data_IF_064494541632
#
_entry.id   IF_064494541632
#
_cell.length_a   1.000
_cell.length_b   1.000
_cell.length_c   1.000
_cell.angle_alpha   90.00
_cell.angle_beta   90.00
_cell.angle_gamma   90.00
#
_symmetry.space_group_name_H-M   'P 1'
#
loop_
_entity.id
_entity.type
_entity.pdbx_description
1 polymer ?
#
# COMPACT_ATOMS: atom_id res chain seq x y z
N UNK A 1 -22.58 9.34 -5.98
CA UNK A 1 -20.86 10.58 -6.17
C UNK A 1 -20.71 10.05 -7.62
N UNK A 2 -20.04 10.55 -8.26
CA UNK A 2 -19.84 10.29 -9.91
C UNK A 2 -18.69 9.54 -9.91
N UNK A 3 -17.89 8.89 -9.18
CA UNK A 3 -17.53 8.08 -8.71
C UNK A 3 -17.79 6.70 -8.69
N UNK A 4 -19.19 6.36 -8.55
CA UNK A 4 -19.78 5.20 -8.11
C UNK A 4 -19.44 4.80 -9.94
N UNK A 5 -18.93 3.20 -10.43
CA UNK A 5 -18.67 2.48 -11.88
C UNK A 5 -20.11 2.42 -11.99
N UNK A 6 -20.41 2.81 -13.42
CA UNK A 6 -21.40 2.86 -14.81
C UNK A 6 -20.76 2.79 -16.04
N UNK A 7 -21.37 1.77 -16.63
CA UNK A 7 -21.12 1.57 -18.25
C UNK A 7 -21.41 2.80 -19.02
N UNK A 8 -20.65 2.64 -19.78
CA UNK A 8 -20.66 4.05 -21.41
C UNK A 8 -19.36 4.74 -20.43
N UNK A 9 -18.92 5.87 -21.90
CA UNK A 9 -17.63 6.32 -22.28
C UNK A 9 -18.18 7.66 -21.60
N UNK A 10 -19.37 8.17 -21.46
CA UNK A 10 -19.74 9.58 -20.57
C UNK A 10 -19.44 8.98 -19.32
N UNK A 11 -19.87 8.15 -18.51
CA UNK A 11 -19.77 7.61 -17.44
C UNK A 11 -18.71 7.58 -16.99
N UNK A 12 -17.66 6.73 -17.48
CA UNK A 12 -15.84 6.80 -17.51
C UNK A 12 -15.34 7.85 -17.39
N UNK A 13 -15.81 8.77 -18.13
CA UNK A 13 -15.23 10.53 -18.33
C UNK A 13 -15.28 11.37 -16.93
N UNK A 14 -16.53 10.74 -16.50
CA UNK A 14 -16.87 11.46 -15.25
C UNK A 14 -16.49 10.81 -14.16
N UNK A 15 -16.45 9.56 -14.11
CA UNK A 15 -15.36 9.08 -13.21
C UNK A 15 -13.26 9.71 -12.90
N UNK A 16 -12.97 9.60 -14.27
CA UNK A 16 -12.10 10.02 -14.24
C UNK A 16 -11.75 11.41 -14.19
N UNK A 17 -12.61 12.11 -14.28
CA UNK A 17 -12.81 13.43 -13.86
C UNK A 17 -13.11 13.75 -11.89
N UNK A 18 -13.81 12.85 -11.56
CA UNK A 18 -13.79 12.70 -10.42
C UNK A 18 -12.81 12.32 -9.81
N UNK A 19 -12.19 11.47 -9.74
CA UNK A 19 -11.07 10.79 -9.53
C UNK A 19 -9.75 12.19 -9.32
N UNK A 20 -9.62 12.32 -10.00
CA UNK A 20 -8.81 13.63 -10.53
C UNK A 20 -9.18 15.05 -9.55
N UNK A 21 -10.45 15.38 -9.04
CA UNK A 21 -10.92 16.31 -8.80
C UNK A 21 -10.59 15.72 -7.53
N UNK A 22 -10.88 14.65 -6.81
CA UNK A 22 -10.86 13.97 -4.90
C UNK A 22 -9.03 14.07 -5.27
N UNK A 23 -8.25 13.72 -5.83
CA UNK A 23 -6.93 13.61 -6.13
C UNK A 23 -6.83 15.35 -5.50
N UNK A 24 -7.20 16.45 -6.39
CA UNK A 24 -6.07 17.36 -6.44
C UNK A 24 -6.73 18.28 -4.80
N UNK A 25 -8.40 17.70 -3.98
CA UNK A 25 -8.48 18.41 -3.26
C UNK A 25 -7.72 17.49 -1.75
N UNK A 26 -7.42 16.54 -2.15
CA UNK A 26 -6.01 15.37 -0.90
C UNK A 26 -5.21 16.36 -1.20
N UNK A 27 -4.43 16.45 -2.08
CA UNK A 27 -3.38 17.73 -2.78
C UNK A 27 -3.04 18.74 -1.70
N UNK A 28 -4.18 19.54 -1.95
CA UNK A 28 -4.67 20.94 -1.84
C UNK A 28 -4.58 21.42 -0.28
N UNK A 29 -4.39 20.56 0.55
CA UNK A 29 -4.39 20.43 1.97
C UNK A 29 -5.85 20.70 2.21
N UNK A 30 -7.13 21.05 1.68
CA UNK A 30 -7.83 21.52 1.99
C UNK A 30 -9.04 20.03 2.69
N UNK A 31 -8.40 18.58 3.33
CA UNK A 31 -8.83 17.91 3.78
C UNK A 31 -8.02 17.25 5.34
N UNK A 32 -9.08 17.55 5.93
CA UNK A 32 -8.32 17.41 7.68
C UNK A 32 -8.33 16.27 8.04
N UNK A 33 -7.52 15.58 8.68
CA UNK A 33 -8.16 13.87 9.63
C UNK A 33 -9.45 14.07 9.85
N UNK A 34 -10.00 15.07 10.92
CA UNK A 34 -11.11 14.89 11.23
C UNK A 34 -12.39 14.74 10.06
N UNK A 35 -12.37 15.72 9.05
CA UNK A 35 -13.24 15.40 7.82
C UNK A 35 -13.19 13.89 7.04
N UNK A 36 -12.22 13.54 6.93
CA UNK A 36 -11.85 12.27 6.60
C UNK A 36 -12.50 11.44 7.12
N UNK A 37 -12.13 10.98 8.47
CA UNK A 37 -12.45 10.29 9.70
C UNK A 37 -13.81 10.19 9.65
N UNK A 38 -14.96 11.04 9.32
CA UNK A 38 -16.34 11.06 9.22
C UNK A 38 -16.63 10.71 7.91
N UNK A 39 -16.26 10.50 6.65
CA UNK A 39 -16.12 10.06 5.54
C UNK A 39 -15.82 9.03 4.73
N UNK A 40 -14.57 8.96 5.55
CA UNK A 40 -13.90 7.14 5.14
C UNK A 40 -14.64 6.41 5.18
N UNK A 41 -15.40 5.80 5.90
CA UNK A 41 -16.52 4.69 5.58
C UNK A 41 -17.58 4.45 4.24
N UNK A 42 -17.36 5.86 3.48
CA UNK A 42 -18.47 6.09 2.66
C UNK A 42 -17.42 6.14 1.36
N UNK A 43 -16.36 6.76 1.36
CA UNK A 43 -14.87 6.92 0.74
C UNK A 43 -14.42 5.98 0.38
N UNK A 44 -13.64 4.82 1.03
CA UNK A 44 -12.79 3.73 0.87
C UNK A 44 -13.63 2.74 0.47
N UNK A 45 -15.03 2.38 0.04
CA UNK A 45 -14.92 1.32 -0.71
C UNK A 45 -15.13 2.05 -2.21
N UNK A 46 -15.64 3.18 -2.34
CA UNK A 46 -16.16 3.61 -3.73
C UNK A 46 -14.19 4.12 -4.13
N UNK A 47 -13.45 3.85 -3.31
CA UNK A 47 -11.95 4.43 -4.49
C UNK A 47 -11.81 2.96 -4.54
N UNK A 48 -12.09 2.15 -3.92
CA UNK A 48 -12.03 0.46 -3.50
C UNK A 48 -12.43 0.17 -5.21
N UNK A 49 -13.76 0.26 -5.38
CA UNK A 49 -14.17 -0.37 -6.66
C UNK A 49 -13.64 0.41 -8.03
N UNK A 50 -12.91 1.62 -7.64
CA UNK A 50 -12.12 1.83 -8.82
C UNK A 50 -10.85 1.43 -9.05
N UNK A 51 -9.93 0.88 -8.35
CA UNK A 51 -8.97 0.24 -8.07
C UNK A 51 -9.12 -1.13 -9.65
N UNK A 52 -9.71 -1.24 -10.02
CA UNK A 52 -9.99 -2.19 -11.10
C UNK A 52 -11.08 -1.57 -12.25
N UNK A 53 -11.01 0.21 -12.86
CA UNK A 53 -11.18 0.43 -13.21
C UNK A 53 -10.35 0.38 -14.91
N UNK A 54 -11.34 0.46 -16.22
CA UNK A 54 -10.60 0.29 -17.32
C UNK A 54 -9.79 1.17 -17.48
N UNK A 55 -10.07 2.26 -17.22
CA UNK A 55 -9.07 3.58 -17.50
C UNK A 55 -7.62 3.77 -16.91
N UNK A 56 -6.32 3.23 -17.63
CA UNK A 56 -5.40 2.99 -16.12
C UNK A 56 -5.36 4.80 -15.32
N UNK A 57 -5.09 5.96 -15.84
CA UNK A 57 -5.23 7.43 -15.33
C UNK A 57 -6.22 6.99 -13.99
N UNK A 58 -7.27 6.38 -14.41
CA UNK A 58 -8.65 6.43 -13.03
C UNK A 58 -7.79 5.54 -12.26
N UNK A 59 -7.40 4.37 -12.47
CA UNK A 59 -6.70 3.74 -11.23
C UNK A 59 -5.20 4.36 -10.89
N UNK A 60 -4.69 5.18 -11.46
CA UNK A 60 -3.13 5.91 -10.81
C UNK A 60 -3.98 6.92 -10.03
N UNK A 61 -4.90 7.65 -10.52
CA UNK A 61 -5.23 8.84 -9.47
C UNK A 61 -5.70 8.19 -8.17
N UNK A 62 -6.39 7.04 -8.41
CA UNK A 62 -7.14 6.59 -7.35
C UNK A 62 -6.03 5.38 -6.32
N UNK A 63 -5.16 5.05 -6.82
CA UNK A 63 -4.25 4.44 -6.02
C UNK A 63 -3.13 5.67 -5.22
N UNK A 64 -3.44 6.79 -5.63
CA UNK A 64 -2.73 8.31 -5.34
C UNK A 64 -3.84 8.48 -4.46
N UNK A 65 -4.66 8.99 -4.32
CA UNK A 65 -5.62 9.23 -3.19
C UNK A 65 -5.57 8.79 -2.42
N UNK A 66 -6.10 7.35 -2.52
CA UNK A 66 -5.89 6.68 -1.10
C UNK A 66 -4.25 6.00 -0.48
N UNK A 67 -2.95 6.70 -1.06
CA UNK A 67 -1.86 6.69 -0.09
C UNK A 67 -2.24 8.34 0.06
N UNK A 68 -2.71 9.30 -0.33
CA UNK A 68 -3.03 10.18 0.80
C UNK A 68 -3.66 10.53 1.73
N UNK A 69 -5.07 9.56 1.70
CA UNK A 69 -6.26 9.23 2.75
C UNK A 69 -5.68 8.65 3.67
N UNK A 70 -4.81 7.23 3.61
CA UNK A 70 -3.92 6.48 4.72
C UNK A 70 -3.35 7.59 5.44
N UNK A 71 -2.30 8.61 4.77
CA UNK A 71 -1.41 9.59 5.10
C UNK A 71 -2.04 9.86 5.97
N UNK A 72 -3.28 10.57 5.72
CA UNK A 72 -3.57 11.44 6.83
C UNK A 72 -4.60 11.07 7.88
N UNK A 73 -5.12 9.43 7.86
CA UNK A 73 -5.97 8.27 9.12
C UNK A 73 -4.77 7.39 9.28
N UNK A 74 -3.66 8.12 10.11
CA UNK A 74 -2.68 6.27 10.86
C UNK A 74 -3.34 5.95 12.26
N UNK A 75 -3.52 4.33 12.02
CA UNK A 75 -4.46 3.94 12.88
C UNK A 75 -5.93 3.63 13.02
N UNK A 76 -6.87 4.11 11.93
CA UNK A 76 -8.09 4.57 12.25
C UNK A 76 -9.47 3.29 11.85
N UNK A 77 -8.28 2.57 10.85
CA UNK A 77 -9.24 1.53 10.19
C UNK A 77 -8.61 0.15 10.79
N UNK A 78 -10.68 -0.82 10.43
CA UNK A 78 -10.65 -2.02 11.07
C UNK A 78 -10.27 -3.07 10.54
N UNK A 79 -10.00 -4.55 11.09
CA UNK A 79 -9.53 -5.03 10.77
C UNK A 79 -10.39 -5.46 9.59
N UNK A 80 -11.59 -5.57 9.62
CA UNK A 80 -12.21 -6.02 7.66
C UNK A 80 -11.87 -4.89 6.93
N UNK A 81 -11.75 -3.85 6.93
CA UNK A 81 -11.24 -2.36 5.83
C UNK A 81 -9.52 -2.89 5.40
N UNK A 82 -9.16 -3.33 6.63
CA UNK A 82 -7.96 -3.91 6.13
C UNK A 82 -7.65 -5.02 5.04
N UNK A 83 -8.92 -6.43 5.52
CA UNK A 83 -9.02 -7.65 4.78
C UNK A 83 -9.48 -7.17 3.27
N UNK A 84 -10.23 -6.02 3.42
CA UNK A 84 -11.11 -5.84 1.92
C UNK A 84 -9.79 -4.86 1.21
N UNK A 85 -9.26 -4.37 1.58
CA UNK A 85 -8.83 -3.19 1.07
C UNK A 85 -7.34 -3.80 0.57
N UNK A 86 -6.48 -4.53 1.37
CA UNK A 86 -5.24 -5.64 1.11
C UNK A 86 -5.38 -6.13 -0.36
N UNK A 87 -6.22 -6.80 -1.06
CA UNK A 87 -5.89 -7.47 -2.10
C UNK A 87 -5.92 -7.02 -3.32
N UNK A 88 -6.82 -6.02 -3.39
CA UNK A 88 -6.66 -5.25 -4.39
C UNK A 88 -5.56 -4.16 -4.63
N UNK A 89 -4.97 -3.27 -3.28
CA UNK A 89 -4.31 -2.82 -3.17
C UNK A 89 -3.14 -3.19 -4.18
N UNK A 90 -2.92 -4.63 -3.64
CA UNK A 90 -1.59 -5.51 -3.85
C UNK A 90 -1.86 -5.88 -5.36
N UNK A 91 -2.65 -6.52 -5.48
CA UNK A 91 -3.20 -6.55 -7.13
C UNK A 91 -2.88 -5.39 -8.54
N UNK A 92 -2.86 -4.23 -7.84
CA UNK A 92 -2.48 -3.20 -8.75
C UNK A 92 -0.88 -3.04 -8.90
N UNK A 93 0.19 -3.94 -7.93
CA UNK A 93 1.39 -3.96 -8.20
C UNK A 93 1.69 -4.65 -10.00
N UNK A 94 0.16 -5.82 -10.09
CA UNK A 94 0.63 -6.53 -11.79
C UNK A 94 0.16 -5.95 -12.74
N UNK A 95 -0.41 -4.47 -12.52
CA UNK A 95 -0.68 -3.45 -13.37
C UNK A 95 0.19 -3.64 -14.54
N UNK A 96 -0.49 -3.30 -16.14
CA UNK A 96 0.08 -3.01 -17.46
C UNK A 96 0.51 -1.61 -17.53
N UNK A 97 0.37 -0.70 -16.35
CA UNK A 97 1.18 0.37 -15.88
C UNK A 97 1.56 0.90 -14.75
N UNK A 98 2.84 1.17 -15.59
CA UNK A 98 3.99 1.39 -14.25
C UNK A 98 3.77 2.46 -13.54
N UNK A 99 2.55 3.54 -14.03
CA UNK A 99 2.36 4.71 -13.36
C UNK A 99 1.06 3.98 -11.90
N UNK A 100 0.33 3.28 -12.63
CA UNK A 100 -0.52 2.53 -11.47
C UNK A 100 0.18 1.37 -10.60
N UNK A 101 0.98 0.64 -10.70
CA UNK A 101 2.01 -0.07 -9.95
C UNK A 101 2.79 0.56 -8.92
N UNK A 102 3.53 1.78 -9.71
CA UNK A 102 4.01 2.93 -8.86
C UNK A 102 3.36 3.34 -7.32
N UNK A 103 1.84 4.02 -7.95
CA UNK A 103 1.14 4.67 -7.36
C UNK A 103 0.55 3.63 -6.18
N UNK A 104 0.08 2.31 -6.62
CA UNK A 104 -0.07 1.07 -5.54
C UNK A 104 0.80 1.13 -4.30
N UNK A 105 1.75 0.56 -5.02
CA UNK A 105 3.21 0.74 -4.06
C UNK A 105 3.45 1.93 -2.51
N UNK A 106 3.03 3.21 -3.54
CA UNK A 106 2.88 4.31 -2.51
C UNK A 106 2.27 4.03 -1.31
N UNK A 107 0.69 3.38 -1.94
CA UNK A 107 -0.30 3.68 -0.98
C UNK A 107 -0.16 2.66 -0.11
N UNK A 108 1.00 1.22 -0.70
CA UNK A 108 1.01 0.47 0.71
C UNK A 108 1.58 0.44 2.09
N UNK A 109 2.86 1.62 1.54
CA UNK A 109 3.82 2.23 2.76
C UNK A 109 2.65 2.70 3.53
N UNK A 110 2.10 3.64 3.62
CA UNK A 110 0.71 4.45 4.52
C UNK A 110 -0.29 3.77 4.71
N UNK A 111 -0.78 2.47 4.29
CA UNK A 111 -1.46 1.71 4.57
C UNK A 111 -1.24 1.02 5.24
N UNK A 112 0.02 0.26 5.37
CA UNK A 112 0.33 -0.58 6.83
C UNK A 112 0.63 0.29 7.86
N UNK A 113 0.63 1.72 8.26
CA UNK A 113 0.20 2.28 9.30
C UNK A 113 -1.15 3.21 9.57
N UNK A 114 -2.06 2.48 8.55
CA UNK A 114 -3.48 3.30 8.38
C UNK A 114 -4.06 2.10 9.58
N UNK A 115 -3.77 0.63 10.29
CA UNK A 115 -4.26 0.09 11.30
C UNK A 115 -3.41 -0.38 12.52
N UNK A 116 -3.49 -0.69 13.48
CA UNK A 116 -2.68 -1.50 14.27
C UNK A 116 -2.25 -2.73 13.55
N UNK A 117 -0.85 -3.37 14.11
CA UNK A 117 -0.13 -4.53 13.76
C UNK A 117 -1.48 -5.82 13.67
N UNK A 118 -1.90 -5.75 14.52
CA UNK A 118 -2.52 -6.90 14.82
C UNK A 118 -4.24 -7.12 13.40
N UNK A 119 -4.17 -5.66 13.09
CA UNK A 119 -5.05 -6.01 12.45
C UNK A 119 -5.01 -6.66 10.91
N UNK A 120 -3.11 -6.74 10.58
CA UNK A 120 -3.06 -7.55 9.27
C UNK A 120 -2.44 -9.12 9.43
N UNK A 121 -2.03 -9.01 10.55
CA UNK A 121 -1.68 -10.61 11.40
C UNK A 121 -2.13 -11.68 10.68
N UNK A 122 -1.73 -12.91 10.36
CA UNK A 122 -1.48 -14.11 9.97
C UNK A 122 -1.73 -14.12 8.26
N UNK A 123 -2.59 -13.88 7.06
CA UNK A 123 -2.43 -14.04 6.00
C UNK A 123 -2.07 -12.93 5.24
N UNK A 124 -2.28 -11.80 6.01
CA UNK A 124 -2.38 -10.44 4.86
C UNK A 124 -1.21 -9.99 5.16
N UNK A 125 -0.97 -9.99 6.07
CA UNK A 125 0.90 -9.73 6.16
C UNK A 125 1.69 -10.51 5.46
N UNK A 126 1.14 -11.95 5.72
CA UNK A 126 2.28 -13.02 4.66
C UNK A 126 2.13 -12.87 3.51
N UNK A 127 1.39 -12.51 2.76
CA UNK A 127 0.56 -12.28 1.18
C UNK A 127 1.13 -11.03 0.99
N UNK A 128 1.20 -9.85 1.72
CA UNK A 128 1.37 -8.76 1.44
C UNK A 128 3.35 -9.06 1.08
N UNK A 129 3.99 -9.33 2.03
CA UNK A 129 5.22 -9.00 2.12
C UNK A 129 5.64 -10.25 0.87
N UNK A 130 5.06 -11.82 0.88
CA UNK A 130 5.45 -11.96 -0.17
C UNK A 130 4.93 -11.72 -1.84
N UNK A 131 4.44 -10.79 -1.74
CA UNK A 131 3.92 -9.93 -3.12
C UNK A 131 5.03 -9.26 -3.50
N UNK A 132 5.42 -8.49 -2.20
CA UNK A 132 6.27 -7.36 -2.07
C UNK A 132 7.78 -7.71 -2.38
N UNK A 133 8.11 -8.92 -2.06
CA UNK A 133 9.26 -9.61 -2.10
C UNK A 133 9.47 -9.92 -3.84
N UNK A 134 8.61 -10.52 -4.50
CA UNK A 134 8.27 -11.12 -6.10
C UNK A 134 8.81 -9.38 -6.29
N UNK A 135 7.97 -8.72 -6.57
CA UNK A 135 8.44 -7.45 -6.91
C UNK A 135 9.83 -6.50 -6.67
N UNK A 136 10.23 -6.66 -5.57
CA UNK A 136 11.30 -6.32 -5.24
C UNK A 136 12.72 -6.90 -6.00
N UNK A 137 12.38 -7.93 -6.99
CA UNK A 137 13.14 -8.47 -8.12
C UNK A 137 12.66 -8.07 -9.27
N UNK A 138 11.56 -6.85 -9.45
CA UNK A 138 11.88 -5.95 -10.99
C UNK A 138 12.84 -5.44 -11.83
N UNK A 139 13.00 -5.53 -12.88
CA UNK A 139 14.08 -4.75 -13.72
C UNK A 139 14.02 -3.25 -13.49
N UNK A 140 13.19 -2.08 -13.14
CA UNK A 140 13.11 -1.29 -12.75
C UNK A 140 13.74 -0.78 -11.62
N UNK A 141 15.11 -0.31 -11.14
CA UNK A 141 15.75 -0.08 -9.77
C UNK A 141 15.11 1.24 -9.03
N UNK A 142 14.45 2.30 -9.77
CA UNK A 142 13.55 2.70 -9.01
C UNK A 142 12.11 2.23 -8.23
N UNK A 143 11.65 0.86 -8.99
CA UNK A 143 10.91 0.53 -8.27
C UNK A 143 10.92 -0.33 -7.30
N UNK A 144 11.94 -1.21 -7.41
CA UNK A 144 12.19 -1.96 -6.23
C UNK A 144 12.78 -1.14 -5.12
N UNK A 145 13.18 -0.19 -4.88
CA UNK A 145 13.20 1.05 -4.10
C UNK A 145 12.04 1.30 -3.42
N UNK A 146 11.25 2.00 -4.03
CA UNK A 146 9.90 1.44 -3.45
C UNK A 146 9.48 0.45 -2.51
N UNK A 147 9.11 -0.36 -3.38
CA UNK A 147 8.81 -1.70 -2.81
C UNK A 147 9.55 -1.66 -1.45
N UNK A 148 11.48 -2.07 -1.09
CA UNK A 148 12.15 -2.02 -0.10
C UNK A 148 11.42 -1.14 0.94
N UNK A 149 11.02 0.28 0.33
CA UNK A 149 10.40 0.99 1.70
C UNK A 149 9.27 0.71 2.64
N UNK A 150 8.02 -0.29 1.41
CA UNK A 150 6.75 -0.92 1.89
C UNK A 150 7.13 -2.17 2.85
N UNK A 151 8.49 -2.88 2.38
CA UNK A 151 9.05 -3.58 3.20
C UNK A 151 10.18 -3.63 4.80
N UNK A 152 10.75 -2.36 4.37
CA UNK A 152 10.71 -1.35 6.01
C UNK A 152 10.09 -0.87 6.95
N UNK A 153 8.70 -0.84 6.57
CA UNK A 153 7.89 -0.54 6.95
C UNK A 153 6.62 -1.90 7.47
N UNK A 154 7.06 -2.76 6.86
CA UNK A 154 6.02 -4.18 7.44
C UNK A 154 7.02 -4.55 7.94
N UNK A 155 8.32 -4.51 8.26
CA UNK A 155 9.32 -5.15 9.67
C UNK A 155 8.53 -4.34 10.85
N UNK A 156 7.64 -3.36 11.22
CA UNK A 156 7.17 -2.42 12.02
C UNK A 156 5.45 -3.24 12.31
N UNK A 157 4.84 -3.98 11.29
CA UNK A 157 3.67 -4.66 11.73
C UNK A 157 4.03 -6.09 12.17
N UNK A 158 5.16 -6.90 11.19
CA UNK A 158 5.80 -7.89 11.72
C UNK A 158 6.67 -8.32 11.14
N UNK A 159 8.05 -8.16 12.07
CA UNK A 159 9.09 -9.17 12.43
C UNK A 159 9.93 -10.25 11.98
N UNK A 160 8.94 -11.24 12.29
CA UNK A 160 9.21 -12.80 11.84
C UNK A 160 8.69 -13.24 10.77
N UNK A 161 7.75 -12.46 9.94
CA UNK A 161 7.23 -12.87 8.63
C UNK A 161 8.20 -12.03 7.77
N UNK A 162 8.43 -11.08 7.66
CA UNK A 162 9.27 -10.35 6.86
C UNK A 162 10.87 -10.85 6.94
N UNK A 163 11.36 -11.25 7.84
CA UNK A 163 12.99 -11.71 8.26
C UNK A 163 12.51 -13.26 8.09
N UNK A 164 11.53 -14.09 7.61
CA UNK A 164 11.48 -15.61 6.97
C UNK A 164 11.30 -15.27 5.95
N UNK A 165 10.46 -15.07 5.22
CA UNK A 165 10.30 -14.89 3.95
C UNK A 165 11.28 -14.25 3.06
N UNK A 166 11.67 -12.68 3.75
CA UNK A 166 13.16 -12.33 2.71
C UNK A 166 14.41 -13.24 2.67
N UNK A 167 14.34 -14.11 3.67
CA UNK A 167 15.23 -15.83 4.19
C UNK A 167 15.09 -16.40 2.64
N UNK A 168 13.71 -16.56 2.68
CA UNK A 168 13.36 -17.51 1.64
C UNK A 168 13.58 -17.45 -0.05
N UNK A 169 13.27 -15.78 -0.29
CA UNK A 169 13.70 -15.34 -1.46
C UNK A 169 15.06 -14.97 -1.34
N UNK A 170 16.07 -14.27 -1.24
CA UNK A 170 17.43 -14.01 -1.43
C UNK A 170 18.13 -14.89 -2.58
N UNK A 171 17.53 -16.59 -2.47
CA UNK A 171 18.16 -17.15 -3.42
C UNK A 171 17.84 -17.37 -4.61
N UNK A 172 16.14 -16.62 -4.87
CA UNK A 172 15.37 -16.60 -6.53
C UNK A 172 15.36 -15.49 -6.75
N UNK A 173 15.93 -14.24 -5.87
CA UNK A 173 16.41 -12.95 -6.65
C UNK A 173 17.30 -13.18 -7.44
N UNK A 174 16.99 -12.27 -8.90
CA UNK A 174 18.39 -11.88 -9.37
C UNK A 174 19.60 -11.23 -8.80
N UNK A 175 19.81 -10.26 -7.80
CA UNK A 175 20.18 -9.76 -6.90
C UNK A 175 19.78 -9.49 -5.51
N UNK A 176 20.17 -10.25 -4.68
CA UNK A 176 19.92 -10.15 -3.49
C UNK A 176 20.43 -9.12 -2.75
N UNK A 177 20.77 -7.91 -3.24
CA UNK A 177 21.09 -6.36 -2.62
C UNK A 177 19.99 -6.10 -1.32
N UNK A 178 19.14 -5.98 -2.40
CA UNK A 178 18.01 -5.36 -1.40
C UNK A 178 17.40 -6.20 -0.61
N UNK A 179 17.54 -7.75 -0.32
CA UNK A 179 17.11 -8.52 0.48
C UNK A 179 17.95 -8.38 1.62
N UNK A 180 19.70 -8.40 1.66
CA UNK A 180 20.48 -8.23 2.31
C UNK A 180 19.75 -6.80 3.13
N UNK A 181 20.04 -6.08 2.80
CA UNK A 181 19.24 -4.90 3.69
C UNK A 181 18.35 -4.72 4.11
N UNK A 182 17.28 -5.26 3.77
CA UNK A 182 16.01 -5.72 4.55
C UNK A 182 16.47 -6.66 5.90
N UNK A 183 16.61 -7.66 5.75
CA UNK A 183 17.43 -8.68 6.96
C UNK A 183 18.50 -8.01 7.92
N UNK A 184 19.20 -7.63 7.46
CA UNK A 184 20.50 -5.82 8.10
C UNK A 184 19.23 -5.12 8.89
N UNK A 185 18.23 -4.59 8.32
CA UNK A 185 16.99 -3.57 9.22
C UNK A 185 16.41 -4.46 10.47
N UNK A 186 16.24 -5.96 9.69
CA UNK A 186 15.52 -6.65 11.17
C UNK A 186 16.44 -6.79 11.84
N UNK A 187 17.36 -7.33 12.13
CA UNK A 187 18.66 -7.78 12.80
C UNK A 187 19.08 -5.99 13.53
N UNK A 188 19.29 -5.40 13.39
CA UNK A 188 19.39 -3.78 13.90
C UNK A 188 18.19 -4.00 14.75
N UNK A 189 17.31 -3.92 14.53
CA UNK A 189 15.81 -3.85 15.19
C UNK A 189 15.69 -4.77 16.43
N UNK A 190 16.43 -5.91 16.21
CA UNK A 190 15.89 -7.34 17.14
C UNK A 190 17.19 -6.74 18.25
N UNK A 191 18.07 -6.36 17.64
CA UNK A 191 19.19 -6.03 18.58
C UNK A 191 18.93 -4.41 19.41
N UNK A 192 18.48 -3.62 18.86
CA UNK A 192 17.29 -2.67 19.76
C UNK A 192 16.54 -3.31 21.06
N UNK A 193 15.92 -3.91 20.45
CA UNK A 193 14.85 -4.05 21.85
C UNK A 193 15.29 -4.48 22.67
N UNK A 194 16.68 -5.84 22.56
CA UNK A 194 17.00 -7.23 23.22
C UNK A 194 18.27 -5.95 24.44
N UNK A 195 18.62 -4.78 23.66
CA UNK A 195 19.39 -3.73 24.57
C UNK A 195 18.28 -3.20 25.55
N UNK A 196 17.22 -2.70 25.19
CA UNK A 196 16.42 -2.18 25.96
C UNK A 196 15.60 -3.12 27.07
N UNK A 197 15.13 -4.11 26.62
CA UNK A 197 14.87 -4.89 27.59
C UNK A 197 15.82 -5.46 29.38
N UNK A 198 16.99 -4.95 28.51
CA UNK A 198 18.49 -5.57 29.71
C UNK A 198 18.59 -4.25 30.11
N UNK A 199 18.13 -3.10 30.45
CA UNK A 199 18.28 -1.99 31.15
C UNK A 199 16.72 -1.75 32.30
#
# INVERSE_FOLDING_TARGET
PNLVWKVGGLASSLRKLSAATLFSLLQGGGVTPESLMTTASRLLPVLKSNLGDDDASTRELVCSSLASVFKLLPGPLSEEAVHQLYPDLIKCLDDSSDSVRSAACSALKPFLRAAPPPHFQGTAIEYIVEQLLIHMDDPNRQFQMMVLEVLMTAIDVDEDVVMTQTKAAVSSHRCGELCHLVLQRVNEKTTAKKMLASK
#
